data_IF_418245595586
#
_entry.id   IF_418245595586
#
_cell.length_a   1.000
_cell.length_b   1.000
_cell.length_c   1.000
_cell.angle_alpha   90.00
_cell.angle_beta   90.00
_cell.angle_gamma   90.00
#
_symmetry.space_group_name_H-M   'P 1'
#
loop_
_entity.id
_entity.type
_entity.pdbx_description
1 polymer ?
#
# COMPACT_ATOMS: atom_id res chain seq x y z
N UNK A 1 14.01 21.56 -24.64
CA UNK A 1 12.91 20.23 -23.94
C UNK A 1 13.34 18.91 -23.46
N UNK A 2 14.43 18.94 -22.72
CA UNK A 2 14.40 17.32 -22.29
C UNK A 2 13.29 17.00 -21.87
N UNK A 3 12.41 16.09 -22.70
CA UNK A 3 11.79 15.18 -22.11
C UNK A 3 12.52 14.55 -20.71
N UNK A 4 11.85 14.73 -19.66
CA UNK A 4 11.95 13.39 -18.62
C UNK A 4 11.72 12.43 -19.03
N UNK A 5 12.34 11.43 -19.77
CA UNK A 5 11.82 9.98 -20.22
C UNK A 5 12.17 9.60 -18.57
N UNK A 6 10.31 8.96 -18.43
CA UNK A 6 10.60 8.57 -17.14
C UNK A 6 10.92 6.96 -17.50
N UNK A 7 12.04 6.60 -17.31
CA UNK A 7 12.42 4.77 -17.55
C UNK A 7 11.55 3.92 -16.06
N UNK A 8 10.43 3.78 -16.40
CA UNK A 8 9.73 3.34 -15.04
C UNK A 8 10.04 2.01 -15.43
N UNK A 9 10.66 1.30 -14.40
CA UNK A 9 11.43 -0.45 -14.94
C UNK A 9 9.69 -0.88 -14.37
N UNK A 10 9.36 -2.09 -14.89
CA UNK A 10 8.12 -3.01 -14.72
C UNK A 10 8.53 -3.54 -13.51
N UNK A 11 9.46 -4.24 -12.98
CA UNK A 11 9.95 -4.90 -12.06
C UNK A 11 9.31 -3.95 -11.04
N UNK A 12 10.20 -2.90 -11.05
CA UNK A 12 10.68 -1.98 -9.94
C UNK A 12 9.42 -1.73 -9.66
N UNK A 13 8.24 -1.33 -10.17
CA UNK A 13 6.75 -1.39 -10.14
C UNK A 13 6.12 -2.97 -9.04
N UNK A 14 6.35 -3.99 -9.35
CA UNK A 14 5.91 -4.90 -9.27
C UNK A 14 6.95 -5.29 -7.39
N UNK A 15 8.28 -4.79 -7.08
CA UNK A 15 8.72 -5.38 -5.97
C UNK A 15 8.07 -3.84 -5.29
N UNK A 16 8.07 -2.94 -5.59
CA UNK A 16 7.22 -1.76 -4.73
C UNK A 16 5.99 -2.35 -4.33
N UNK A 17 5.15 -2.68 -4.76
CA UNK A 17 3.61 -3.06 -4.71
C UNK A 17 3.60 -4.19 -3.75
N UNK A 18 4.79 -5.77 -3.82
CA UNK A 18 4.89 -6.75 -3.09
C UNK A 18 5.54 -5.86 -1.54
N UNK A 19 6.50 -5.33 -1.69
CA UNK A 19 6.86 -4.22 -0.12
C UNK A 19 5.98 -3.77 0.33
N UNK A 20 4.90 -3.43 -0.29
CA UNK A 20 3.61 -2.65 0.15
C UNK A 20 2.87 -3.57 1.00
N UNK A 21 2.37 -4.57 0.07
CA UNK A 21 1.74 -5.74 1.00
C UNK A 21 2.14 -6.01 2.02
N UNK A 22 3.35 -6.30 2.48
CA UNK A 22 4.48 -6.78 3.31
C UNK A 22 4.12 -5.78 4.40
N UNK A 23 4.18 -4.58 4.13
CA UNK A 23 4.19 -3.34 5.42
C UNK A 23 2.65 -3.37 5.69
N UNK A 24 1.84 -3.59 5.24
CA UNK A 24 0.66 -3.71 5.21
C UNK A 24 0.22 -4.92 6.06
N UNK A 25 0.36 -6.06 5.44
CA UNK A 25 0.39 -6.95 7.00
C UNK A 25 1.04 -7.15 8.02
N UNK A 26 2.02 -6.07 7.53
CA UNK A 26 2.92 -6.35 9.44
C UNK A 26 2.06 -5.17 10.14
N UNK A 27 2.24 -4.25 9.66
CA UNK A 27 1.16 -2.72 10.29
C UNK A 27 -0.23 -3.36 10.60
N UNK A 28 -0.59 -3.63 10.54
CA UNK A 28 -1.83 -4.69 10.80
C UNK A 28 -2.00 -5.43 11.79
N UNK A 29 -1.08 -6.64 11.29
CA UNK A 29 -0.75 -7.53 13.05
C UNK A 29 0.15 -7.12 13.86
N UNK A 30 0.88 -6.16 13.83
CA UNK A 30 1.42 -5.94 15.05
C UNK A 30 0.65 -4.93 15.86
N UNK A 31 -0.25 -3.75 14.75
CA UNK A 31 -1.19 -3.06 15.63
C UNK A 31 -2.33 -3.57 16.44
N UNK A 32 -2.63 -4.54 15.62
CA UNK A 32 -3.71 -5.27 16.67
C UNK A 32 -3.37 -6.26 17.82
N UNK A 33 -1.66 -6.48 17.69
CA UNK A 33 -1.48 -7.40 18.28
C UNK A 33 -1.36 -6.47 19.70
N UNK A 34 -0.84 -5.76 19.91
CA UNK A 34 0.01 -4.33 20.51
C UNK A 34 -2.00 -3.76 21.07
N UNK A 35 -2.64 -3.41 20.35
CA UNK A 35 -4.30 -3.29 20.69
C UNK A 35 -4.81 -4.21 21.47
N UNK A 36 -4.99 -5.28 21.38
CA UNK A 36 -5.59 -6.75 22.18
C UNK A 36 -4.88 -6.60 23.84
N UNK A 37 -3.19 -6.25 23.43
CA UNK A 37 -2.67 -6.46 24.78
C UNK A 37 -2.83 -5.10 25.50
N UNK A 38 -3.35 -3.82 25.16
CA UNK A 38 -3.75 -2.83 25.84
C UNK A 38 -5.48 -3.09 26.32
N UNK A 39 -6.20 -3.42 25.29
CA UNK A 39 -8.05 -3.91 25.95
C UNK A 39 -7.70 -4.91 26.97
N UNK A 40 -6.77 -5.67 26.97
CA UNK A 40 -6.61 -6.88 27.96
C UNK A 40 -6.79 -6.65 29.58
N UNK A 41 -5.55 -5.09 29.51
CA UNK A 41 -5.16 -4.45 30.71
C UNK A 41 -6.59 -3.31 31.09
N UNK A 42 -6.96 -2.91 30.25
CA UNK A 42 -7.87 -1.92 30.37
C UNK A 42 -9.27 -2.04 31.54
N UNK A 43 -9.39 -3.12 31.14
CA UNK A 43 -10.85 -3.55 32.47
C UNK A 43 -9.60 -3.60 33.84
N UNK A 44 -8.52 -3.48 34.34
CA UNK A 44 -7.66 -3.13 35.46
C UNK A 44 -7.83 -1.68 35.86
N UNK A 45 -8.59 -0.87 35.20
CA UNK A 45 -8.19 0.49 35.29
C UNK A 45 -9.96 1.44 36.01
N UNK A 46 -10.77 0.01 35.78
CA UNK A 46 -12.09 0.64 36.09
C UNK A 46 -12.66 1.50 35.27
N UNK A 47 -14.18 2.28 36.37
CA UNK A 47 -14.46 3.50 35.71
C UNK A 47 -13.71 4.71 36.15
N UNK A 48 -12.52 4.79 35.55
CA UNK A 48 -11.26 5.58 35.59
C UNK A 48 -11.36 6.80 34.72
N UNK A 49 -11.08 8.06 34.75
CA UNK A 49 -10.70 8.75 33.59
C UNK A 49 -9.54 8.50 32.61
N UNK A 50 -8.35 7.92 33.57
CA UNK A 50 -7.33 7.34 32.83
C UNK A 50 -7.44 6.24 31.91
N UNK A 51 -8.88 5.14 32.34
CA UNK A 51 -9.55 4.07 31.52
C UNK A 51 -10.07 4.70 30.19
N UNK A 52 -11.09 6.13 30.61
CA UNK A 52 -11.28 6.25 29.41
C UNK A 52 -10.61 6.90 28.51
N UNK A 53 -9.51 7.55 28.65
CA UNK A 53 -8.92 7.95 28.08
C UNK A 53 -7.98 6.78 27.30
N UNK A 54 -7.49 6.04 28.00
CA UNK A 54 -7.18 4.80 27.22
C UNK A 54 -7.72 4.50 26.08
N UNK A 55 -8.96 3.75 26.15
CA UNK A 55 -10.43 3.40 25.71
C UNK A 55 -10.80 4.34 24.51
N UNK A 56 -10.14 5.53 24.29
CA UNK A 56 -10.48 6.92 23.42
C UNK A 56 -9.28 6.41 22.15
N UNK A 57 -8.07 6.48 23.07
CA UNK A 57 -6.92 6.27 22.04
C UNK A 57 -6.43 5.07 21.47
N UNK A 58 -7.36 4.01 21.93
CA UNK A 58 -7.50 3.01 21.37
C UNK A 58 -8.04 2.94 20.33
N UNK A 59 -9.50 3.59 20.56
CA UNK A 59 -10.27 3.31 19.23
C UNK A 59 -10.00 4.39 18.32
N UNK A 60 -9.35 5.65 18.54
CA UNK A 60 -8.66 6.05 17.11
C UNK A 60 -7.19 5.44 16.79
N UNK A 61 -6.91 4.89 17.52
CA UNK A 61 -5.26 3.85 17.07
C UNK A 61 -5.60 2.68 16.12
N UNK A 62 -6.72 2.09 16.61
CA UNK A 62 -7.70 1.10 15.58
C UNK A 62 -8.06 1.60 14.29
N UNK A 63 -8.61 2.58 14.19
CA UNK A 63 -8.87 3.61 13.18
C UNK A 63 -8.05 3.94 11.96
N UNK A 64 -6.80 4.40 12.98
CA UNK A 64 -5.67 4.70 11.95
C UNK A 64 -5.30 3.77 11.04
N UNK A 65 -5.08 2.43 12.51
CA UNK A 65 -4.17 1.35 11.68
C UNK A 65 -5.32 0.91 10.21
N UNK A 66 -6.38 0.62 10.20
CA UNK A 66 -7.06 0.81 9.44
C UNK A 66 -7.35 1.25 7.82
N UNK A 67 -6.89 2.59 8.42
CA UNK A 67 -7.06 3.47 6.93
C UNK A 67 -5.38 3.69 6.81
N UNK A 68 -4.35 3.53 7.33
CA UNK A 68 -2.53 3.59 6.92
C UNK A 68 -2.82 1.94 6.08
N UNK A 69 -3.63 0.92 6.49
CA UNK A 69 -3.89 -0.04 6.01
C UNK A 69 -4.02 -0.47 4.39
N UNK A 70 -5.13 -0.08 4.45
CA UNK A 70 -5.86 0.39 2.85
C UNK A 70 -5.03 1.42 1.92
N UNK A 71 -4.55 2.30 2.65
CA UNK A 71 -4.09 3.10 1.91
C UNK A 71 -2.45 2.46 1.25
N UNK A 72 -2.02 1.51 1.52
CA UNK A 72 -0.87 0.78 1.46
C UNK A 72 -1.64 -0.11 0.47
N UNK A 73 -2.28 -0.80 0.62
CA UNK A 73 -2.67 -1.53 -0.26
C UNK A 73 -3.48 -0.59 -1.63
N UNK A 74 -3.92 0.25 -1.42
CA UNK A 74 -4.32 0.68 -2.77
C UNK A 74 -3.13 1.55 -3.23
N UNK A 75 -1.91 1.91 -2.93
CA UNK A 75 -0.97 2.28 -2.97
C UNK A 75 0.16 1.07 -3.82
N UNK A 76 -0.31 -0.41 -3.33
CA UNK A 76 0.38 -1.77 -4.30
C UNK A 76 -0.71 -1.81 -5.62
N UNK A 77 -1.89 -1.50 -5.50
CA UNK A 77 -2.14 -1.66 -6.63
C UNK A 77 -2.47 -0.80 -7.50
N UNK A 78 -2.29 0.68 -7.41
CA UNK A 78 -1.54 1.40 -8.38
C UNK A 78 -0.50 1.24 -8.65
N UNK A 79 0.67 0.63 -8.02
CA UNK A 79 1.43 -0.09 -8.71
C UNK A 79 1.50 -0.78 -9.56
N UNK A 80 1.01 -1.70 -9.49
CA UNK A 80 0.34 -2.94 -10.26
C UNK A 80 -0.01 -2.79 -11.40
N UNK A 81 -1.37 -1.71 -11.40
CA UNK A 81 -2.01 -1.30 -12.12
C UNK A 81 -1.05 -0.15 -13.40
N UNK A 82 -0.50 0.17 -12.98
CA UNK A 82 0.74 1.14 -13.69
C UNK A 82 2.07 0.02 -14.52
N UNK A 83 2.29 -1.21 -14.07
CA UNK A 83 3.17 -2.25 -14.24
C UNK A 83 2.35 -2.66 -15.78
N UNK A 84 0.79 -2.96 -15.66
CA UNK A 84 -0.30 -3.61 -16.78
C UNK A 84 -0.20 -2.13 -18.23
N UNK A 85 -0.12 -1.15 -17.50
CA UNK A 85 -0.54 0.00 -18.81
C UNK A 85 1.43 0.03 -19.33
N UNK A 86 2.35 0.29 -18.51
CA UNK A 86 3.27 0.32 -19.18
C UNK A 86 3.88 -0.83 -19.93
N UNK A 87 3.37 -1.98 -19.66
CA UNK A 87 3.34 -3.44 -20.02
C UNK A 87 2.94 -3.30 -21.85
N UNK A 88 1.50 -2.48 -21.67
CA UNK A 88 0.84 -2.72 -22.96
C UNK A 88 1.22 -1.53 -23.59
N UNK A 89 1.67 -0.40 -22.99
CA UNK A 89 1.99 0.71 -24.50
C UNK A 89 3.51 0.15 -24.89
N UNK A 90 4.48 -0.53 -24.07
CA UNK A 90 5.65 -1.23 -24.78
C UNK A 90 5.20 -2.10 -25.57
N UNK A 91 4.13 -3.26 -25.92
CA UNK A 91 3.59 -4.05 -26.26
C UNK A 91 3.35 -3.30 -28.03
N UNK A 92 2.13 -2.39 -27.86
CA UNK A 92 1.95 -1.57 -28.85
C UNK A 92 2.79 -0.55 -29.44
N UNK A 93 3.95 0.06 -29.15
CA UNK A 93 4.83 0.26 -29.52
C UNK A 93 6.01 -0.65 -30.42
N UNK A 94 6.21 -1.74 -30.00
CA UNK A 94 6.72 -2.74 -30.38
C UNK A 94 6.06 -3.21 -31.84
N UNK A 95 4.77 -3.44 -31.88
CA UNK A 95 3.81 -3.73 -32.83
C UNK A 95 3.49 -2.50 -33.65
N UNK A 96 3.47 -1.57 -33.31
CA UNK A 96 3.83 -0.52 -34.34
C UNK A 96 5.00 -0.33 -35.16
N UNK A 97 6.49 -0.68 -34.89
CA UNK A 97 7.50 -0.41 -35.00
C UNK A 97 8.00 -1.52 -36.24
N UNK A 98 7.26 -2.94 -35.65
CA UNK A 98 7.31 -4.51 -36.61
C UNK A 98 6.57 -3.71 -37.68
N UNK A 99 5.26 -3.16 -37.93
CA UNK A 99 4.29 -3.00 -38.78
C UNK A 99 5.13 -1.97 -39.97
N UNK A 100 5.81 -0.94 -39.16
CA UNK A 100 6.54 0.52 -40.00
C UNK A 100 7.29 -0.40 -40.82
N UNK A 101 7.78 -1.45 -40.42
CA UNK A 101 9.50 -1.89 -41.07
C UNK A 101 8.95 -2.93 -42.03
N UNK A 102 7.91 -3.32 -41.97
CA UNK A 102 7.26 -4.44 -43.01
C UNK A 102 7.04 -3.38 -43.92
N UNK A 103 6.60 -2.39 -43.85
CA UNK A 103 5.84 -1.55 -45.02
C UNK A 103 7.25 -0.84 -45.79
N UNK A 104 8.41 -1.28 -45.59
CA UNK A 104 9.51 -0.52 -46.16
C UNK A 104 10.07 -1.76 -47.28
#
# INVERSE_FOLDING_TARGET
MAGNELRVRVDDLHVRAARLDVAASAVHTEHSTAHADVARVLPHFGDSVSGAAIADVLGTWEQETQAHHKDMIGLADHHRSAATKYTAADDDGRHSIDAAGSAL
#
